data_IF_183799610640
#
_entry.id   IF_183799610640
#
_cell.length_a   1.000
_cell.length_b   1.000
_cell.length_c   1.000
_cell.angle_alpha   90.00
_cell.angle_beta   90.00
_cell.angle_gamma   90.00
#
_symmetry.space_group_name_H-M   'P 1'
#
loop_
_entity.id
_entity.type
_entity.pdbx_description
1 polymer ?
#
# COMPACT_ATOMS: atom_id res chain seq x y z
N UNK A 1 28.71 -2.08 -3.18
CA UNK A 1 27.46 -2.21 -2.53
C UNK A 1 27.20 -3.66 -3.31
N UNK A 2 26.62 -4.70 -3.11
CA UNK A 2 26.72 -5.84 -3.92
C UNK A 2 24.85 -5.94 -4.76
N UNK A 3 25.19 -6.34 -6.20
CA UNK A 3 24.03 -5.94 -7.03
C UNK A 3 22.66 -6.11 -6.08
N UNK A 4 23.07 -7.40 -5.36
CA UNK A 4 21.56 -8.02 -4.43
C UNK A 4 21.03 -7.24 -3.67
N UNK A 5 21.98 -7.20 -2.80
CA UNK A 5 21.77 -5.57 -1.68
C UNK A 5 21.00 -4.48 -2.39
N UNK A 6 21.61 -3.88 -3.26
CA UNK A 6 20.80 -2.68 -4.06
C UNK A 6 19.48 -2.87 -4.83
N UNK A 7 18.91 -4.46 -5.10
CA UNK A 7 17.87 -4.95 -5.15
C UNK A 7 16.74 -4.47 -4.65
N UNK A 8 16.97 -5.10 -3.32
CA UNK A 8 16.66 -4.94 -1.91
C UNK A 8 16.16 -3.55 -1.87
N UNK A 9 17.31 -3.05 -1.46
CA UNK A 9 16.94 -1.41 -1.49
C UNK A 9 15.93 -1.00 -2.47
N UNK A 10 16.20 -0.77 -3.67
CA UNK A 10 15.23 -0.43 -4.43
C UNK A 10 13.63 -1.44 -4.48
N UNK A 11 13.56 -2.08 -4.06
CA UNK A 11 12.89 -3.05 -3.71
C UNK A 11 11.67 -2.55 -2.41
N UNK A 12 12.68 -2.51 -1.29
CA UNK A 12 11.77 -1.80 -0.55
C UNK A 12 11.75 -0.17 -0.09
N UNK A 13 12.58 0.18 -1.17
CA UNK A 13 11.69 2.16 -1.53
C UNK A 13 11.01 1.62 -1.81
N UNK A 14 10.31 1.18 -2.79
CA UNK A 14 9.30 1.18 -3.75
C UNK A 14 8.23 1.13 -2.99
N UNK A 15 8.12 -0.34 -2.36
CA UNK A 15 7.43 -0.95 -1.62
C UNK A 15 6.88 0.68 -0.11
N UNK A 16 7.81 0.99 0.07
CA UNK A 16 7.50 1.67 0.86
C UNK A 16 6.84 2.99 0.52
N UNK A 17 7.26 3.57 -0.66
CA UNK A 17 6.56 5.09 -1.45
C UNK A 17 5.34 4.52 -2.00
N UNK A 18 4.60 3.32 -2.07
CA UNK A 18 3.55 2.88 -2.76
C UNK A 18 2.80 2.75 -1.83
N UNK A 19 3.19 1.97 -0.44
CA UNK A 19 2.31 2.44 0.93
C UNK A 19 1.70 3.85 1.42
N UNK A 20 3.06 4.08 1.61
CA UNK A 20 2.82 5.64 1.82
C UNK A 20 2.07 6.47 1.14
N UNK A 21 2.01 6.55 -0.10
CA UNK A 21 1.41 7.20 -1.31
C UNK A 21 -0.09 6.74 -1.01
N UNK A 22 -0.51 5.67 -1.04
CA UNK A 22 -1.93 5.14 -0.25
C UNK A 22 -1.98 5.56 0.60
N UNK A 23 -1.70 5.68 2.01
CA UNK A 23 -2.19 6.08 2.93
C UNK A 23 -2.60 7.76 2.57
N UNK A 24 -1.11 8.08 2.46
CA UNK A 24 -1.60 9.81 2.16
C UNK A 24 -2.98 10.34 1.04
N UNK A 25 -3.05 9.20 0.17
CA UNK A 25 -4.43 9.45 -0.81
C UNK A 25 -5.56 8.82 -0.11
N UNK A 26 -5.34 7.84 0.76
CA UNK A 26 -6.33 7.73 1.55
C UNK A 26 -7.03 8.09 2.89
N UNK A 27 -6.07 9.25 3.49
CA UNK A 27 -6.58 10.32 4.15
C UNK A 27 -6.86 11.94 3.56
N UNK A 28 -6.52 12.01 2.57
CA UNK A 28 -6.36 13.34 1.69
C UNK A 28 -7.62 13.41 0.72
N UNK A 29 -8.22 12.29 0.08
CA UNK A 29 -8.80 12.10 -0.74
C UNK A 29 -10.31 11.14 -0.38
N UNK A 30 -10.22 11.31 1.21
CA UNK A 30 -11.03 10.12 1.17
C UNK A 30 -12.88 10.61 1.80
N UNK A 31 -13.26 11.80 1.16
CA UNK A 31 -14.37 12.11 2.00
C UNK A 31 -15.65 11.61 1.61
N UNK A 32 -15.73 10.74 0.06
CA UNK A 32 -16.89 10.30 -0.45
C UNK A 32 -17.07 8.96 -0.66
N UNK A 33 -16.54 8.09 0.36
CA UNK A 33 -17.21 6.83 0.45
C UNK A 33 -16.36 5.87 -0.38
N UNK A 34 -15.33 5.82 -1.13
CA UNK A 34 -14.50 5.60 -2.05
C UNK A 34 -13.81 4.27 -1.37
N UNK A 35 -13.77 3.17 -1.86
CA UNK A 35 -13.58 2.10 -1.01
C UNK A 35 -11.68 1.77 -0.43
N UNK A 36 -10.99 3.00 -1.03
CA UNK A 36 -9.51 2.83 -0.86
C UNK A 36 -9.59 4.29 0.79
N UNK A 37 -10.74 4.46 1.18
CA UNK A 37 -10.80 5.81 1.80
C UNK A 37 -10.86 5.38 3.24
N UNK A 38 -9.66 5.39 3.99
CA UNK A 38 -9.83 5.21 5.37
C UNK A 38 -10.80 6.28 6.35
N UNK A 39 -11.51 7.29 5.37
CA UNK A 39 -12.66 8.07 6.30
C UNK A 39 -13.89 7.48 6.37
N UNK A 40 -14.28 6.65 5.64
CA UNK A 40 -15.94 5.31 6.14
C UNK A 40 -15.41 5.10 7.57
N UNK A 41 -14.39 5.25 8.17
CA UNK A 41 -14.68 4.76 10.17
C UNK A 41 -15.48 6.35 10.22
N UNK A 42 -16.76 6.10 10.08
CA UNK A 42 -17.80 6.74 11.07
C UNK A 42 -18.00 6.08 12.43
N UNK A 43 -17.16 6.62 13.02
CA UNK A 43 -16.74 5.73 14.29
C UNK A 43 -18.41 5.12 15.25
N UNK A 44 -19.24 6.86 15.04
CA UNK A 44 -20.15 6.38 15.43
C UNK A 44 -21.40 6.09 14.62
N UNK A 45 -20.94 5.41 13.27
CA UNK A 45 -22.27 4.31 12.49
C UNK A 45 -22.35 3.28 12.12
N UNK A 46 -20.60 2.71 12.51
CA UNK A 46 -20.14 1.23 12.51
C UNK A 46 -19.60 0.71 13.40
N UNK A 47 -19.22 1.29 14.76
CA UNK A 47 -18.64 0.92 15.55
C UNK A 47 -17.57 0.54 15.49
N UNK A 48 -16.72 -0.83 16.18
CA UNK A 48 -15.58 -1.66 16.67
C UNK A 48 -15.76 -1.94 14.69
N UNK A 49 -16.51 -2.84 14.08
CA UNK A 49 -16.29 -2.53 12.66
C UNK A 49 -15.87 -2.08 11.53
N UNK A 50 -15.71 -0.95 12.23
CA UNK A 50 -15.21 0.08 11.44
C UNK A 50 -14.00 -0.17 11.19
N UNK A 51 -12.50 -0.16 12.00
CA UNK A 51 -11.39 -0.73 12.37
C UNK A 51 -11.30 -1.92 11.70
N UNK A 52 -11.80 -3.19 11.49
CA UNK A 52 -11.75 -4.50 10.74
C UNK A 52 -11.74 -4.14 9.27
N UNK A 53 -12.50 -3.66 8.87
CA UNK A 53 -12.83 -2.89 7.72
C UNK A 53 -11.58 -2.15 6.96
N UNK A 54 -11.04 -1.47 8.53
CA UNK A 54 -9.86 -0.62 7.61
C UNK A 54 -8.43 -1.73 7.79
N UNK A 55 -8.54 -2.78 8.59
CA UNK A 55 -7.29 -3.44 8.56
C UNK A 55 -7.32 -4.41 7.12
N UNK A 56 -8.09 -4.83 6.69
CA UNK A 56 -8.89 -5.40 5.43
C UNK A 56 -7.57 -4.43 3.82
N UNK A 57 -8.64 -3.37 3.93
CA UNK A 57 -8.26 -2.58 2.76
C UNK A 57 -6.30 -1.95 2.85
N UNK A 58 -6.17 -1.64 4.42
CA UNK A 58 -4.61 -1.69 4.41
C UNK A 58 -3.78 -2.64 4.30
N UNK A 59 -4.38 -4.19 3.95
CA UNK A 59 -3.58 -5.43 3.71
C UNK A 59 -3.52 -5.82 2.36
N UNK A 60 -4.91 -5.54 1.85
CA UNK A 60 -5.17 -5.12 0.56
C UNK A 60 -3.83 -4.58 -0.43
N UNK A 61 -4.21 -3.40 0.09
CA UNK A 61 -3.02 -2.42 -0.25
C UNK A 61 -1.61 -2.02 -0.16
N UNK A 62 -1.13 -3.36 0.37
CA UNK A 62 0.43 -3.50 1.32
C UNK A 62 0.41 -4.71 0.44
N UNK A 63 -0.46 -5.79 -0.25
CA UNK A 63 -0.55 -6.34 -0.94
C UNK A 63 0.17 -6.06 -2.37
N UNK A 64 -0.58 -5.42 -2.98
CA UNK A 64 -0.42 -4.70 -4.14
C UNK A 64 0.92 -4.02 -4.15
N UNK A 65 0.81 -2.85 -3.17
CA UNK A 65 2.01 -2.34 -3.37
C UNK A 65 3.18 -3.28 -3.20
N UNK A 66 3.17 -4.58 -2.56
CA UNK A 66 4.67 -5.96 -2.81
C UNK A 66 4.70 -6.28 -4.49
N UNK A 67 3.46 -6.21 -4.66
CA UNK A 67 3.66 -6.89 -6.49
C UNK A 67 4.56 -6.35 -7.22
N UNK A 68 3.33 -4.69 -7.07
CA UNK A 68 3.98 -3.55 -8.35
C UNK A 68 5.80 -3.76 -8.00
N UNK A 69 6.46 -3.43 -6.14
CA UNK A 69 7.46 -2.82 -5.79
C UNK A 69 8.18 -4.27 -6.11
N UNK A 70 7.79 -5.63 -6.10
CA UNK A 70 8.70 -7.01 -6.98
C UNK A 70 8.66 -6.85 -8.54
N UNK A 71 7.57 -6.67 -9.15
CA UNK A 71 7.56 -6.45 -10.81
C UNK A 71 9.10 -5.27 -10.78
N UNK A 72 8.83 -4.03 -10.37
CA UNK A 72 9.55 -2.91 -10.97
C UNK A 72 11.26 -3.47 -10.49
N UNK A 73 11.35 -4.29 -9.08
CA UNK A 73 12.78 -4.32 -8.68
C UNK A 73 13.27 -5.53 -9.19
N UNK A 74 12.47 -7.05 -9.62
CA UNK A 74 13.01 -8.19 -9.71
C UNK A 74 12.50 -8.04 -11.58
N UNK A 75 11.52 -7.84 -12.03
CA UNK A 75 10.29 -8.33 -13.01
C UNK A 75 11.39 -7.80 -14.52
N UNK A 76 12.24 -6.60 -14.30
CA UNK A 76 12.99 -5.70 -15.46
C UNK A 76 14.15 -6.38 -15.61
N UNK A 77 14.54 -7.62 -14.51
CA UNK A 77 15.77 -8.19 -14.99
C UNK A 77 15.82 -9.75 -15.67
N UNK A 78 14.52 -9.81 -15.75
CA UNK A 78 14.50 -11.64 -16.16
C UNK A 78 14.73 -10.94 -18.37
N UNK A 79 15.04 -9.85 -18.66
CA UNK A 79 15.60 -9.59 -20.06
C UNK A 79 16.70 -9.62 -20.56
N UNK A 80 17.48 -9.60 -19.32
CA UNK A 80 19.20 -8.86 -19.88
C UNK A 80 20.16 -9.90 -19.42
#
# INVERSE_FOLDING_TARGET
MNKKMTNYIIFFSWFLFLVLLWIIFSFFKGENGQWWSMYRLNADKYGLWALEISYIKFSIAAFISLAIAYIVSFGFKRKR
#
